data_IF_263640828003
#
_entry.id   IF_263640828003
#
_cell.length_a   1.000
_cell.length_b   1.000
_cell.length_c   1.000
_cell.angle_alpha   90.00
_cell.angle_beta   90.00
_cell.angle_gamma   90.00
#
_symmetry.space_group_name_H-M   'P 1'
#
loop_
_entity.id
_entity.type
_entity.pdbx_description
1 polymer ?
#
# COMPACT_ATOMS: atom_id res chain seq x y z
N UNK A 1 -22.59 -3.84 19.39
CA UNK A 1 -22.20 -2.78 18.74
C UNK A 1 -21.84 -3.59 16.90
N UNK A 2 -22.65 -3.59 16.37
CA UNK A 2 -23.10 -4.33 15.06
C UNK A 2 -21.83 -3.85 13.89
N UNK A 3 -21.09 -4.21 13.55
CA UNK A 3 -19.83 -3.85 12.17
C UNK A 3 -20.62 -4.27 11.19
N UNK A 4 -21.02 -2.80 10.47
CA UNK A 4 -22.08 -2.29 9.23
C UNK A 4 -21.54 -3.73 8.16
N UNK A 5 -22.34 -4.28 7.25
CA UNK A 5 -21.71 -5.03 6.18
C UNK A 5 -20.53 -4.75 5.47
N UNK A 6 -20.45 -2.76 5.46
CA UNK A 6 -19.55 -1.84 4.26
C UNK A 6 -17.91 -2.45 5.05
N UNK A 7 -18.12 -1.83 6.48
CA UNK A 7 -17.29 -1.52 7.13
C UNK A 7 -16.47 -3.32 7.04
N UNK A 8 -17.23 -4.46 7.56
CA UNK A 8 -16.69 -5.66 7.08
C UNK A 8 -15.77 -5.73 5.64
N UNK A 9 -16.80 -5.61 4.69
CA UNK A 9 -16.53 -5.25 3.31
C UNK A 9 -15.07 -4.41 2.70
N UNK A 10 -14.75 -3.15 3.89
CA UNK A 10 -13.31 -2.49 3.72
C UNK A 10 -12.29 -2.96 4.61
N UNK A 11 -12.79 -3.93 5.49
CA UNK A 11 -11.68 -4.75 6.01
C UNK A 11 -11.11 -5.69 5.09
N UNK A 12 -11.99 -6.24 4.22
CA UNK A 12 -11.79 -7.86 3.07
C UNK A 12 -11.01 -6.77 2.14
N UNK A 13 -10.85 -5.76 1.92
CA UNK A 13 -10.38 -4.96 0.92
C UNK A 13 -9.19 -4.45 1.19
N UNK A 14 -8.84 -4.00 2.53
CA UNK A 14 -7.74 -3.87 3.09
C UNK A 14 -6.79 -4.94 3.20
N UNK A 15 -7.29 -6.07 3.58
CA UNK A 15 -6.39 -7.01 3.61
C UNK A 15 -6.21 -7.99 2.03
N UNK A 16 -7.01 -7.63 0.87
CA UNK A 16 -6.69 -8.06 0.12
C UNK A 16 -5.54 -7.74 -0.29
N UNK A 17 -5.75 -6.06 -0.46
CA UNK A 17 -4.67 -5.45 -1.21
C UNK A 17 -2.97 -5.80 -0.36
N UNK A 18 -2.96 -5.87 0.89
CA UNK A 18 -1.96 -5.82 1.75
C UNK A 18 -0.90 -7.46 1.47
N UNK A 19 -2.27 -8.13 1.16
CA UNK A 19 -1.58 -9.66 0.27
C UNK A 19 -0.93 -9.71 -0.79
N UNK A 20 -1.53 -8.72 -1.38
CA UNK A 20 -1.19 -8.64 -2.63
C UNK A 20 0.60 -7.64 -2.96
N UNK A 21 0.62 -6.79 -1.49
CA UNK A 21 2.27 -6.21 -1.68
C UNK A 21 2.03 -4.66 -1.52
N UNK A 22 0.93 -4.59 -1.56
CA UNK A 22 0.16 -3.03 -1.65
C UNK A 22 0.06 -2.43 -0.18
N UNK A 23 0.77 -1.40 0.54
CA UNK A 23 0.39 -0.73 1.58
C UNK A 23 -0.66 0.15 0.96
N UNK A 24 -1.97 0.07 2.18
CA UNK A 24 -2.83 0.86 2.31
C UNK A 24 -2.44 1.69 3.11
N UNK A 25 -2.60 2.80 3.35
CA UNK A 25 -2.76 4.34 3.94
C UNK A 25 -3.41 4.49 4.50
N UNK A 26 -4.52 4.42 4.31
CA UNK A 26 -6.01 4.94 4.53
C UNK A 26 -7.03 4.24 3.82
N UNK A 27 -8.31 4.12 4.84
CA UNK A 27 -9.54 3.59 4.46
C UNK A 27 -10.32 4.48 4.89
N UNK A 28 -11.02 5.25 4.05
CA UNK A 28 -12.23 5.78 4.17
C UNK A 28 -13.62 5.38 3.99
N UNK A 29 -14.52 5.59 4.94
CA UNK A 29 -15.87 5.05 4.61
C UNK A 29 -16.70 5.79 4.32
N UNK A 30 -17.61 6.52 3.82
CA UNK A 30 -18.73 7.02 3.42
C UNK A 30 -20.04 6.43 2.83
N UNK A 31 -20.97 6.46 4.04
CA UNK A 31 -22.11 5.80 3.35
C UNK A 31 -22.13 4.18 2.68
N UNK A 32 -22.00 4.24 1.39
CA UNK A 32 -21.83 3.09 0.42
C UNK A 32 -20.26 3.38 -0.37
N UNK A 33 -19.57 4.40 -0.08
CA UNK A 33 -18.46 4.21 -0.76
C UNK A 33 -17.47 4.27 -0.17
N UNK A 34 -16.19 2.85 -0.61
CA UNK A 34 -15.16 3.00 0.05
C UNK A 34 -13.87 3.43 -0.32
N UNK A 35 -13.38 4.25 0.16
CA UNK A 35 -11.86 4.83 -0.50
C UNK A 35 -10.77 4.10 0.34
N UNK A 36 -9.88 3.58 -0.50
CA UNK A 36 -8.19 3.20 0.06
C UNK A 36 -7.63 4.10 -0.87
N UNK A 37 -6.72 4.74 0.05
CA UNK A 37 -5.40 5.56 -0.23
C UNK A 37 -4.20 4.54 0.02
N UNK A 38 -3.54 4.00 -1.16
CA UNK A 38 -2.09 3.25 -1.60
C UNK A 38 -1.02 4.06 -0.81
N UNK A 39 -0.29 3.72 -0.38
CA UNK A 39 1.27 4.36 0.03
C UNK A 39 2.19 3.83 -1.27
N UNK A 40 3.06 4.72 -1.77
CA UNK A 40 4.10 4.24 -2.49
C UNK A 40 5.07 4.34 -1.80
N UNK A 41 5.68 2.96 -1.19
CA UNK A 41 6.59 2.48 -0.58
C UNK A 41 7.67 3.14 -1.44
N UNK A 42 8.56 4.23 -1.02
CA UNK A 42 9.95 4.11 -2.04
C UNK A 42 10.79 3.32 -2.51
N UNK A 43 10.36 3.03 -3.39
CA UNK A 43 11.36 1.92 -4.31
C UNK A 43 12.95 2.32 -3.86
N UNK A 44 13.41 2.13 -2.74
CA UNK A 44 15.13 2.61 -1.86
C UNK A 44 15.74 1.48 -3.49
N UNK A 45 16.25 1.94 -4.70
CA UNK A 45 17.10 1.11 -5.02
C UNK A 45 18.05 0.94 -4.40
N UNK A 46 18.20 -0.06 -3.81
CA UNK A 46 19.58 -0.53 -3.08
C UNK A 46 21.03 -0.57 -3.64
N UNK A 47 20.62 -0.58 -4.67
CA UNK A 47 21.78 0.18 -5.67
C UNK A 47 21.88 1.36 -5.94
N UNK A 48 21.19 2.38 -5.73
CA UNK A 48 21.42 4.19 -6.44
C UNK A 48 22.23 4.57 -5.70
N UNK A 49 23.23 3.82 -4.65
CA UNK A 49 24.44 4.06 -3.67
C UNK A 49 25.45 3.44 -4.10
N UNK A 50 25.71 2.54 -4.92
CA UNK A 50 27.07 1.55 -5.78
C UNK A 50 26.99 2.52 -6.85
N UNK A 51 27.93 3.46 -6.61
CA UNK A 51 28.77 3.99 -7.92
C UNK A 51 29.50 2.68 -8.38
N UNK A 52 28.81 1.61 -9.47
CA UNK A 52 29.53 0.78 -10.09
C UNK A 52 30.87 1.21 -10.81
N UNK A 53 31.40 3.08 -10.73
CA UNK A 53 32.59 2.96 -11.44
C UNK A 53 33.61 2.19 -11.58
N UNK A 54 34.10 0.93 -11.93
CA UNK A 54 35.16 0.41 -12.11
C UNK A 54 36.11 1.08 -13.08
N UNK A 55 36.65 2.28 -12.36
CA UNK A 55 37.50 2.79 -13.13
C UNK A 55 38.27 2.47 -14.36
N UNK A 56 37.95 2.59 -15.30
CA UNK A 56 38.87 2.40 -16.53
C UNK A 56 40.58 3.55 -16.33
N UNK A 57 41.36 2.49 -16.24
CA UNK A 57 42.74 2.94 -16.48
C UNK A 57 43.74 1.83 -16.27
#
# INVERSE_FOLDING_TARGET
MAQTTIEQKALRLLNAFERAGKSVGRVTVDGKKIELVLVELPTVDEFERVNMRHGKT
#
